data_IF_884729161051
#
_entry.id   IF_884729161051
#
_cell.length_a   1.000
_cell.length_b   1.000
_cell.length_c   1.000
_cell.angle_alpha   90.00
_cell.angle_beta   90.00
_cell.angle_gamma   90.00
#
_symmetry.space_group_name_H-M   'P 1'
#
loop_
_entity.id
_entity.type
_entity.pdbx_description
1 polymer ?
#
# COMPACT_ATOMS: atom_id res chain seq x y z
N UNK A 1 18.12 25.12 -0.47
CA UNK A 1 19.52 26.06 -0.61
C UNK A 1 20.33 26.37 0.28
N UNK A 2 20.04 26.95 1.35
CA UNK A 2 21.49 27.54 2.25
C UNK A 2 21.86 25.99 3.01
N UNK A 3 21.57 25.34 3.24
CA UNK A 3 21.83 24.01 3.82
C UNK A 3 22.01 22.83 3.40
N UNK A 4 22.07 23.02 1.98
CA UNK A 4 22.32 21.69 0.55
C UNK A 4 24.12 20.96 0.56
N UNK A 5 24.94 22.71 1.61
CA UNK A 5 26.59 21.98 1.12
C UNK A 5 26.26 20.73 2.42
N UNK A 6 25.61 21.49 3.74
CA UNK A 6 25.97 20.74 5.29
C UNK A 6 25.23 19.00 4.90
N UNK A 7 24.83 19.03 3.56
CA UNK A 7 23.77 17.60 4.28
C UNK A 7 24.81 16.56 2.95
N UNK A 8 25.81 17.30 2.09
CA UNK A 8 26.96 15.79 1.72
C UNK A 8 27.32 15.39 2.50
N UNK A 9 27.66 14.39 1.96
CA UNK A 9 28.97 13.54 2.67
C UNK A 9 30.58 14.16 2.82
N UNK A 10 31.42 14.38 3.34
CA UNK A 10 32.67 14.64 3.33
C UNK A 10 33.36 14.31 1.78
N UNK A 11 33.78 15.11 0.97
CA UNK A 11 34.69 14.76 -0.26
C UNK A 11 35.62 13.38 -0.31
N UNK A 12 36.44 13.40 0.95
CA UNK A 12 37.23 12.10 1.10
C UNK A 12 36.33 11.02 1.50
N UNK A 13 35.23 10.76 2.26
CA UNK A 13 34.09 9.73 1.92
C UNK A 13 34.13 9.66 0.95
N UNK A 14 33.27 10.06 0.00
CA UNK A 14 32.23 9.75 -1.08
C UNK A 14 33.58 9.32 -2.31
N UNK A 15 34.96 9.73 -1.89
CA UNK A 15 35.90 9.09 -2.72
C UNK A 15 36.54 7.88 -2.47
N UNK A 16 36.45 7.61 -1.21
CA UNK A 16 36.93 6.08 -0.61
C UNK A 16 36.11 5.36 0.33
N UNK A 17 34.88 5.55 0.44
CA UNK A 17 33.93 5.18 1.36
C UNK A 17 34.40 3.86 2.26
N UNK A 18 35.55 2.76 1.26
CA UNK A 18 35.93 1.99 2.41
C UNK A 18 37.12 1.61 3.22
N UNK A 19 37.72 3.31 2.93
CA UNK A 19 38.45 3.33 4.25
C UNK A 19 37.65 4.18 5.44
N UNK A 20 36.46 3.97 5.12
CA UNK A 20 35.81 4.87 6.54
C UNK A 20 34.88 3.76 6.82
N UNK A 21 33.82 2.88 6.20
CA UNK A 21 32.90 1.74 6.47
C UNK A 21 33.21 0.74 6.48
N UNK A 22 33.06 -0.24 7.35
CA UNK A 22 33.27 -1.73 7.55
C UNK A 22 32.50 -2.63 6.36
N UNK A 23 31.59 -1.44 5.73
CA UNK A 23 30.65 -2.41 4.33
C UNK A 23 30.02 -1.33 3.42
N UNK A 24 30.58 -1.68 2.41
CA UNK A 24 29.85 -0.54 1.07
C UNK A 24 28.77 -1.49 0.82
N UNK A 25 27.91 -0.95 0.36
CA UNK A 25 26.71 -1.65 -0.53
C UNK A 25 26.15 -0.65 -1.71
N UNK A 26 26.39 -1.09 -2.88
CA UNK A 26 25.95 -0.26 -3.79
C UNK A 26 24.78 -0.94 -4.81
N UNK A 27 24.25 0.39 -4.91
CA UNK A 27 22.74 -0.18 -5.81
C UNK A 27 22.41 0.67 -6.69
N UNK A 28 22.51 0.30 -7.84
CA UNK A 28 22.07 0.65 -9.20
C UNK A 28 20.58 1.11 -9.35
N UNK A 29 20.44 2.21 -9.43
CA UNK A 29 18.79 2.67 -9.18
C UNK A 29 18.41 2.25 -10.65
N UNK A 30 19.18 2.18 -11.67
CA UNK A 30 19.11 2.12 -13.52
C UNK A 30 18.39 0.87 -13.57
N UNK A 31 18.62 -0.06 -12.42
CA UNK A 31 18.39 -1.78 -12.61
C UNK A 31 17.56 -2.17 -11.85
N UNK A 32 17.17 -1.09 -10.66
CA UNK A 32 16.22 -1.65 -9.35
C UNK A 32 14.84 -1.73 -10.22
N UNK A 33 14.34 -2.58 -9.61
CA UNK A 33 12.92 -2.56 -9.94
C UNK A 33 12.08 -3.01 -8.88
N UNK A 34 10.70 -2.86 -8.66
CA UNK A 34 9.63 -3.24 -7.29
C UNK A 34 10.09 -4.57 -6.86
N UNK A 35 10.51 -4.86 -5.74
CA UNK A 35 9.87 -6.07 -4.93
C UNK A 35 8.68 -6.36 -4.31
N UNK A 36 8.42 -7.48 -4.18
CA UNK A 36 7.59 -7.89 -3.04
C UNK A 36 7.61 -9.22 -2.13
N UNK A 37 7.78 -8.85 -1.07
CA UNK A 37 7.90 -9.00 0.46
C UNK A 37 7.27 -10.56 1.27
N UNK A 38 7.25 -11.08 1.34
CA UNK A 38 6.55 -12.43 2.05
C UNK A 38 6.26 -13.52 1.38
N UNK A 39 5.30 -14.50 1.64
CA UNK A 39 4.51 -14.10 2.94
C UNK A 39 5.42 -15.00 4.38
N UNK A 40 4.83 -14.55 5.33
CA UNK A 40 5.43 -14.88 6.16
C UNK A 40 6.33 -14.22 7.44
N UNK A 41 7.22 -13.75 6.43
CA UNK A 41 8.07 -13.20 7.00
C UNK A 41 8.88 -11.62 6.32
N UNK A 42 9.29 -10.74 7.25
CA UNK A 42 9.90 -9.23 6.55
C UNK A 42 11.03 -10.00 5.75
N UNK A 43 11.56 -10.80 5.14
CA UNK A 43 12.96 -11.21 5.22
C UNK A 43 12.44 -11.65 3.63
N UNK A 44 11.74 -11.90 3.22
CA UNK A 44 11.45 -12.66 1.47
C UNK A 44 11.50 -11.96 0.33
N UNK A 45 12.13 -11.02 0.32
CA UNK A 45 12.51 -9.46 -0.65
C UNK A 45 12.34 -10.72 -1.64
N UNK A 46 11.72 -10.41 -3.03
CA UNK A 46 11.64 -11.35 -4.52
C UNK A 46 11.15 -10.31 -5.54
N UNK A 47 12.14 -9.63 -6.42
CA UNK A 47 11.68 -8.63 -7.43
C UNK A 47 11.03 -9.19 -8.34
N UNK A 48 10.13 -8.04 -9.02
CA UNK A 48 8.71 -8.61 -9.43
C UNK A 48 8.72 -9.45 -10.87
N UNK A 49 10.27 -9.44 -11.52
CA UNK A 49 10.48 -10.50 -12.54
C UNK A 49 10.52 -11.61 -12.19
N UNK A 50 10.99 -11.87 -11.10
CA UNK A 50 11.25 -13.61 -10.15
C UNK A 50 9.61 -13.71 -9.69
N UNK A 51 9.07 -13.03 -9.33
CA UNK A 51 7.83 -13.17 -8.00
C UNK A 51 6.71 -14.61 -8.72
N UNK A 52 6.52 -14.12 -10.22
CA UNK A 52 5.53 -15.54 -10.64
C UNK A 52 5.94 -17.07 -10.29
N UNK A 53 7.62 -16.57 -10.81
CA UNK A 53 7.72 -18.13 -10.65
C UNK A 53 8.05 -18.72 -9.49
N UNK A 54 8.26 -17.52 -8.56
CA UNK A 54 8.05 -17.85 -6.94
C UNK A 54 6.64 -18.83 -6.33
N UNK A 55 5.95 -17.79 -6.96
CA UNK A 55 4.35 -18.21 -6.64
C UNK A 55 4.09 -19.50 -7.31
N UNK A 56 4.59 -19.81 -8.26
CA UNK A 56 4.03 -21.46 -8.77
C UNK A 56 4.83 -22.71 -8.03
N UNK A 57 5.96 -21.75 -7.57
CA UNK A 57 7.34 -23.06 -7.42
C UNK A 57 6.89 -23.27 -5.80
N UNK A 58 6.29 -22.57 -5.00
CA UNK A 58 5.87 -22.85 -3.77
C UNK A 58 4.62 -23.09 -3.69
N UNK A 59 3.86 -22.81 -4.31
CA UNK A 59 2.28 -23.53 -4.36
C UNK A 59 1.67 -22.68 -3.87
N UNK A 60 2.10 -20.95 -4.02
CA UNK A 60 1.37 -19.94 -3.13
C UNK A 60 -0.06 -19.53 -3.98
N UNK A 61 -0.93 -19.46 -3.36
CA UNK A 61 -2.16 -18.91 -3.99
C UNK A 61 -2.28 -18.23 -4.96
N UNK A 62 -2.39 -18.37 -5.88
CA UNK A 62 -2.40 -17.17 -7.14
C UNK A 62 -3.48 -16.04 -7.00
N UNK A 63 -4.76 -16.71 -7.03
CA UNK A 63 -5.73 -15.52 -7.16
C UNK A 63 -5.52 -14.42 -5.58
N UNK A 64 -5.02 -13.13 -6.36
CA UNK A 64 -5.88 -12.40 -5.22
C UNK A 64 -6.85 -12.03 -4.53
N UNK A 65 -6.96 -11.98 -2.98
CA UNK A 65 -8.28 -11.90 -2.94
C UNK A 65 -8.96 -10.76 -2.24
N UNK A 66 -7.65 -9.40 -2.02
CA UNK A 66 -7.58 -7.88 -1.48
C UNK A 66 -6.07 -7.42 -1.18
N UNK A 67 -6.28 -6.22 -2.15
CA UNK A 67 -5.12 -5.69 -2.22
C UNK A 67 -5.45 -4.34 -0.90
N UNK A 68 -4.58 -4.14 -0.44
CA UNK A 68 -4.52 -3.07 0.66
C UNK A 68 -3.93 -1.91 0.96
N UNK A 69 -3.66 -0.71 0.49
CA UNK A 69 -3.22 0.42 0.40
C UNK A 69 -3.53 0.67 1.88
N UNK A 70 -2.46 1.40 3.10
CA UNK A 70 -2.50 1.19 4.29
C UNK A 70 -1.30 1.93 5.35
N UNK A 71 -0.98 1.90 6.41
CA UNK A 71 -0.60 1.99 7.14
C UNK A 71 -0.22 3.68 7.11
N UNK A 72 0.27 3.91 8.59
CA UNK A 72 0.84 5.35 9.15
C UNK A 72 2.12 5.67 7.83
N UNK A 73 2.81 4.83 7.51
CA UNK A 73 4.06 4.49 6.66
C UNK A 73 3.91 4.87 5.45
N UNK A 74 2.97 4.05 4.50
CA UNK A 74 2.81 3.49 3.25
C UNK A 74 2.03 3.82 2.62
N UNK A 75 1.35 5.06 3.39
CA UNK A 75 0.06 5.74 2.23
C UNK A 75 0.13 7.34 2.89
N UNK A 76 1.37 7.65 2.41
CA UNK A 76 1.77 9.59 2.83
C UNK A 76 1.23 9.87 1.41
N UNK A 77 1.30 11.53 1.26
CA UNK A 77 0.74 12.13 -0.02
C UNK A 77 1.19 11.83 -1.44
N UNK A 78 2.53 11.59 -1.16
CA UNK A 78 3.11 10.35 -2.62
C UNK A 78 2.60 9.56 -2.46
N UNK A 79 2.46 8.31 -2.00
CA UNK A 79 2.25 7.18 -2.10
C UNK A 79 1.17 7.44 -2.41
N UNK A 80 0.04 7.61 -1.88
CA UNK A 80 -1.47 7.81 -2.34
C UNK A 80 -1.69 8.45 -4.06
N UNK A 81 -0.86 9.45 -4.25
CA UNK A 81 -0.40 10.35 -5.58
C UNK A 81 -0.23 9.53 -6.84
N UNK A 82 0.97 8.33 -6.31
CA UNK A 82 1.20 7.58 -7.29
C UNK A 82 0.39 6.20 -7.65
N UNK A 83 -0.46 5.98 -6.55
CA UNK A 83 -1.69 4.67 -6.86
C UNK A 83 -2.69 5.66 -7.55
N UNK A 84 -2.97 6.58 -7.02
CA UNK A 84 -4.02 7.29 -7.78
C UNK A 84 -4.03 7.36 -9.15
N UNK A 85 -2.71 7.65 -9.78
CA UNK A 85 -2.46 7.83 -11.38
C UNK A 85 -2.59 6.48 -11.97
N UNK A 86 -2.35 5.23 -11.54
CA UNK A 86 -2.85 4.15 -12.19
C UNK A 86 -4.62 4.04 -11.76
N UNK A 87 -5.17 4.49 -10.33
CA UNK A 87 -6.68 4.52 -10.32
C UNK A 87 -7.45 5.17 -11.63
N UNK A 88 -6.76 6.32 -12.18
CA UNK A 88 -7.25 6.90 -12.82
C UNK A 88 -6.85 6.06 -14.52
N UNK A 89 -5.84 5.30 -14.58
CA UNK A 89 -5.79 4.77 -15.90
C UNK A 89 -6.90 3.54 -15.64
N UNK A 90 -7.40 2.88 -14.90
CA UNK A 90 -8.26 1.94 -14.86
C UNK A 90 -9.53 2.34 -15.80
N UNK A 91 -9.83 4.03 -14.67
CA UNK A 91 -11.01 4.27 -15.61
C UNK A 91 -10.94 5.07 -17.47
N UNK A 92 -9.80 5.54 -17.69
CA UNK A 92 -8.83 5.90 -19.24
C UNK A 92 -8.80 4.37 -19.69
N UNK A 93 -8.58 3.16 -19.61
CA UNK A 93 -8.16 1.76 -20.18
C UNK A 93 -9.31 1.55 -20.27
N UNK A 94 -10.58 1.93 -19.23
CA UNK A 94 -11.69 0.52 -19.58
C UNK A 94 -11.45 -0.77 -18.69
N UNK A 95 -10.84 -0.56 -17.85
CA UNK A 95 -10.29 -1.73 -16.89
C UNK A 95 -10.81 -1.94 -15.76
N UNK A 96 -11.42 -3.47 -15.82
CA UNK A 96 -12.11 -3.79 -14.60
C UNK A 96 -11.24 -4.01 -13.53
N UNK A 97 -11.61 -3.91 -12.20
CA UNK A 97 -10.44 -4.39 -10.73
C UNK A 97 -11.31 -5.58 -10.43
N UNK A 98 -10.08 -6.75 -10.89
CA UNK A 98 -10.46 -7.60 -10.18
C UNK A 98 -10.54 -8.04 -8.86
N UNK A 99 -10.15 -7.80 -8.04
CA UNK A 99 -10.40 -7.76 -6.56
C UNK A 99 -10.39 -6.67 -5.80
N UNK A 100 -11.17 -6.86 -4.53
CA UNK A 100 -11.86 -5.79 -3.77
C UNK A 100 -10.32 -4.67 -3.34
N UNK A 101 -10.24 -3.51 -3.28
CA UNK A 101 -9.71 -2.69 -2.99
C UNK A 101 -10.11 -1.68 -1.58
N UNK A 102 -8.93 -1.68 -0.43
CA UNK A 102 -8.98 -0.74 0.53
C UNK A 102 -8.13 -0.17 0.56
N UNK A 103 -8.03 1.28 0.82
CA UNK A 103 -7.48 2.49 0.82
C UNK A 103 -7.54 2.66 2.65
N UNK A 104 -6.52 2.90 3.44
CA UNK A 104 -6.26 3.96 4.73
C UNK A 104 -5.39 4.56 4.66
N UNK A 105 -5.32 5.97 4.44
CA UNK A 105 -4.68 6.93 4.59
C UNK A 105 -3.98 7.08 5.72
N UNK A 106 -2.76 7.60 5.34
CA UNK A 106 -1.73 7.50 6.19
C UNK A 106 -2.08 8.94 7.72
N UNK A 107 -2.70 9.43 7.76
CA UNK A 107 -3.47 10.63 8.66
C UNK A 107 -4.57 11.06 8.27
N UNK A 108 -5.48 11.92 9.07
CA UNK A 108 -6.44 12.79 8.42
C UNK A 108 -6.22 13.80 7.90
N UNK A 109 -5.05 14.05 7.83
CA UNK A 109 -4.27 15.62 7.28
C UNK A 109 -4.14 15.25 5.87
N UNK A 110 -3.19 14.00 5.47
CA UNK A 110 -3.38 13.60 4.30
C UNK A 110 -4.75 13.05 3.75
N UNK A 111 -5.55 12.59 4.50
CA UNK A 111 -7.11 11.59 3.55
C UNK A 111 -7.44 13.29 3.65
N UNK A 112 -7.58 14.36 4.06
CA UNK A 112 -8.25 15.66 3.66
C UNK A 112 -7.57 16.42 2.63
N UNK A 113 -6.10 16.18 2.46
CA UNK A 113 -5.21 16.79 1.23
C UNK A 113 -5.85 16.08 0.10
N UNK A 114 -5.51 14.73 0.39
CA UNK A 114 -6.08 13.46 -0.75
C UNK A 114 -6.85 13.95 -1.24
N UNK A 115 -8.32 14.50 -0.76
CA UNK A 115 -9.62 14.35 -0.71
C UNK A 115 -9.67 15.71 -1.80
N UNK A 116 -9.37 16.86 -1.26
CA UNK A 116 -9.50 17.91 -1.98
C UNK A 116 -8.17 18.12 -3.23
N UNK A 117 -7.44 17.22 -3.50
CA UNK A 117 -6.28 17.28 -4.68
C UNK A 117 -7.00 15.44 -5.72
N UNK A 118 -8.33 15.45 -5.42
CA UNK A 118 -8.74 14.15 -6.51
C UNK A 118 -8.23 13.24 -6.49
N UNK A 119 -7.84 12.92 -5.80
CA UNK A 119 -7.11 11.41 -5.38
C UNK A 119 -7.77 10.50 -4.90
N UNK A 120 -8.61 10.91 -3.44
CA UNK A 120 -10.14 9.97 -2.67
C UNK A 120 -11.31 9.31 -3.75
N UNK A 121 -11.32 10.36 -4.84
CA UNK A 121 -12.27 10.36 -5.95
C UNK A 121 -11.79 9.06 -6.84
N UNK A 122 -10.83 9.31 -7.42
CA UNK A 122 -9.84 8.07 -8.38
C UNK A 122 -10.11 6.51 -7.71
N UNK A 123 -9.74 6.52 -6.49
CA UNK A 123 -9.97 5.04 -5.63
C UNK A 123 -11.38 4.90 -5.70
N UNK A 124 -12.30 5.84 -4.92
CA UNK A 124 -14.21 5.75 -5.20
C UNK A 124 -14.43 5.19 -6.58
N UNK A 125 -14.03 5.91 -7.63
CA UNK A 125 -14.55 5.17 -9.07
C UNK A 125 -14.66 4.08 -9.31
N UNK A 126 -12.82 3.61 -8.65
CA UNK A 126 -12.85 2.35 -9.39
C UNK A 126 -13.44 1.02 -8.46
N UNK A 127 -14.01 1.34 -7.10
CA UNK A 127 -14.75 0.87 -6.41
C UNK A 127 -14.16 0.45 -5.19
N UNK A 128 -12.64 1.17 -4.69
CA UNK A 128 -12.03 1.30 -3.50
C UNK A 128 -13.13 1.88 -2.24
N UNK A 129 -12.66 0.86 -1.28
CA UNK A 129 -13.12 0.93 0.02
C UNK A 129 -12.32 1.85 0.94
N UNK A 130 -12.79 3.53 1.25
CA UNK A 130 -11.71 4.21 1.89
C UNK A 130 -12.03 3.90 3.81
N UNK A 131 -10.95 3.72 4.06
CA UNK A 131 -11.09 3.35 5.67
C UNK A 131 -10.84 4.45 6.44
N UNK A 132 -11.09 5.00 8.11
CA UNK A 132 -10.56 5.76 8.61
C UNK A 132 -9.11 5.49 9.02
N UNK A 133 -8.33 6.32 9.09
CA UNK A 133 -6.78 6.60 9.38
C UNK A 133 -6.62 6.10 10.33
N UNK A 134 -6.65 4.41 10.92
CA UNK A 134 -6.26 3.53 12.26
C UNK A 134 -5.95 3.11 11.83
N UNK A 135 -5.37 2.43 12.45
CA UNK A 135 -3.86 1.05 12.61
C UNK A 135 -4.94 -0.23 12.32
N UNK A 136 -6.03 -0.95 12.58
CA UNK A 136 -6.80 -1.79 12.06
C UNK A 136 -6.39 -2.89 12.05
N UNK A 137 -6.32 -2.97 10.08
CA UNK A 137 -5.75 -3.88 9.35
C UNK A 137 -4.78 -4.23 9.83
N UNK A 138 -3.70 -2.67 9.67
CA UNK A 138 -2.36 -3.39 9.44
C UNK A 138 -2.11 -4.18 11.78
N UNK A 139 -2.25 -3.91 12.55
CA UNK A 139 -2.05 -4.29 13.81
C UNK A 139 -3.27 -5.96 13.81
N UNK A 140 -3.37 -6.03 12.75
CA UNK A 140 -4.31 -7.53 12.67
C UNK A 140 -5.46 -6.97 13.38
N UNK A 141 -6.38 -6.06 13.90
CA UNK A 141 -7.40 -6.05 13.98
C UNK A 141 -8.82 -5.96 13.26
N UNK A 142 -8.10 -6.47 11.73
CA UNK A 142 -9.16 -6.90 10.83
C UNK A 142 -9.42 -8.06 10.50
N UNK A 143 -11.48 -8.27 11.14
CA UNK A 143 -12.25 -9.31 10.49
C UNK A 143 -12.50 -9.70 9.05
N UNK A 144 -11.72 -9.81 8.58
CA UNK A 144 -12.17 -9.98 7.10
C UNK A 144 -12.91 -11.33 7.07
N UNK A 145 -14.14 -11.51 6.23
CA UNK A 145 -14.85 -12.26 5.84
C UNK A 145 -14.50 -13.18 4.98
N UNK A 146 -14.15 -14.51 5.18
CA UNK A 146 -13.68 -16.20 4.04
C UNK A 146 -15.04 -16.92 4.58
N UNK A 147 -15.19 -16.91 3.54
CA UNK A 147 -16.62 -18.36 3.22
C UNK A 147 -15.75 -19.70 4.01
N UNK A 148 -14.68 -19.70 3.52
CA UNK A 148 -13.79 -20.94 3.84
C UNK A 148 -12.33 -20.37 4.73
N UNK A 149 -12.68 -20.32 6.08
CA UNK A 149 -11.04 -19.75 6.77
C UNK A 149 -10.07 -20.67 6.75
N UNK A 150 -10.14 -22.21 6.21
CA UNK A 150 -9.20 -22.86 6.07
C UNK A 150 -8.65 -23.20 4.64
N UNK A 151 -8.95 -22.78 3.78
CA UNK A 151 -8.41 -22.30 2.34
C UNK A 151 -7.20 -21.83 2.64
N UNK A 152 -6.09 -22.05 1.85
CA UNK A 152 -5.20 -21.02 1.53
C UNK A 152 -5.65 -19.91 0.48
N UNK A 153 -5.12 -18.67 1.09
CA UNK A 153 -5.52 -17.39 0.25
C UNK A 153 -4.42 -16.04 0.36
N UNK A 154 -4.55 -15.42 -0.49
CA UNK A 154 -3.75 -14.18 -0.63
C UNK A 154 -3.99 -12.89 -0.43
N UNK A 155 -3.56 -12.24 -0.41
CA UNK A 155 -3.78 -10.63 -0.10
C UNK A 155 -2.26 -10.15 -0.28
N UNK A 156 -2.51 -8.35 -0.86
CA UNK A 156 -1.06 -8.06 -0.98
C UNK A 156 -1.93 -6.51 -0.20
N UNK A 157 -0.38 -5.89 0.37
CA UNK A 157 -0.63 -4.99 1.09
C UNK A 157 0.25 -3.85 1.46
N UNK A 158 0.29 -2.30 1.38
CA UNK A 158 1.60 -1.85 1.48
C UNK A 158 1.74 -2.02 3.39
N UNK A 159 1.51 -2.37 3.91
CA UNK A 159 2.02 -2.56 5.42
C UNK A 159 3.89 -2.59 5.17
N UNK A 160 3.94 -2.02 6.52
CA UNK A 160 5.74 -1.77 7.07
C UNK A 160 6.14 -3.38 7.61
N UNK A 161 5.12 -4.36 7.88
CA UNK A 161 5.24 -5.58 8.61
C UNK A 161 5.07 -6.70 7.79
N UNK A 162 5.52 -7.73 8.17
CA UNK A 162 4.28 -9.55 7.20
C UNK A 162 5.19 -10.49 8.39
N UNK A 163 4.60 -10.94 8.78
CA UNK A 163 4.36 -12.70 9.77
C UNK A 163 3.34 -13.43 10.02
N UNK A 164 3.03 -14.52 9.95
CA UNK A 164 1.81 -15.11 9.93
C UNK A 164 0.61 -14.77 10.91
N UNK A 165 -0.81 -14.50 10.44
CA UNK A 165 -1.69 -13.84 11.14
C UNK A 165 -2.17 -12.16 11.05
N UNK A 166 -0.86 -11.75 10.69
CA UNK A 166 -0.43 -10.35 10.96
C UNK A 166 -1.34 -9.47 10.66
N UNK A 167 -2.27 -9.78 8.91
CA UNK A 167 -2.78 -8.99 8.69
C UNK A 167 -4.54 -9.12 9.20
N UNK A 168 -5.02 -10.47 9.08
CA UNK A 168 -6.45 -10.76 9.52
C UNK A 168 -6.89 -11.89 10.57
N UNK A 169 -5.25 -12.21 10.96
CA UNK A 169 -6.10 -13.18 12.02
C UNK A 169 -5.71 -14.54 11.71
N UNK A 170 -5.69 -14.64 10.16
CA UNK A 170 -6.04 -15.96 9.88
C UNK A 170 -4.44 -16.87 9.09
N UNK A 171 -3.96 -17.79 9.83
CA UNK A 171 -2.86 -18.64 9.59
C UNK A 171 -2.71 -19.29 8.13
N UNK A 172 -3.70 -18.90 7.38
CA UNK A 172 -3.79 -18.92 5.98
C UNK A 172 -3.93 -18.39 5.38
N UNK A 173 -3.81 -16.96 5.08
CA UNK A 173 -3.69 -15.69 4.60
C UNK A 173 -2.05 -15.79 4.55
N UNK A 174 -1.68 -15.58 2.91
CA UNK A 174 -0.48 -15.45 2.41
C UNK A 174 -0.23 -14.01 2.32
N UNK A 175 0.14 -13.18 3.13
CA UNK A 175 0.27 -11.73 2.76
C UNK A 175 1.43 -11.71 2.89
N UNK A 176 1.41 -10.52 1.34
CA UNK A 176 2.26 -10.24 1.26
C UNK A 176 2.86 -8.51 1.09
N UNK A 177 3.82 -8.36 0.82
CA UNK A 177 3.88 -6.62 1.11
C UNK A 177 4.73 -6.01 -0.30
N UNK A 178 3.87 -5.00 -0.77
CA UNK A 178 4.43 -4.36 -2.08
C UNK A 178 4.32 -2.56 -1.69
N UNK A 179 4.67 -1.85 -2.46
CA UNK A 179 4.69 -0.71 -2.69
C UNK A 179 3.11 -0.34 -3.16
N UNK A 180 2.40 0.95 -3.06
CA UNK A 180 0.95 1.03 -2.95
C UNK A 180 0.69 1.06 -4.24
N UNK A 181 1.52 1.74 -5.24
CA UNK A 181 1.00 1.37 -7.05
C UNK A 181 1.16 -0.01 -7.27
N UNK A 182 2.39 -0.68 -6.30
CA UNK A 182 2.21 -2.22 -7.08
C UNK A 182 0.66 -3.22 -6.35
N UNK A 183 0.41 -2.69 -4.89
CA UNK A 183 -0.48 -3.41 -4.20
C UNK A 183 -1.71 -3.09 -5.34
N UNK A 184 -2.04 -1.70 -5.99
CA UNK A 184 -3.06 -1.80 -6.95
C UNK A 184 -2.88 -2.40 -8.49
N UNK A 185 -1.75 -2.33 -8.65
CA UNK A 185 -1.43 -3.03 -10.08
C UNK A 185 -1.83 -4.59 -10.24
N UNK A 186 -1.82 -5.23 -8.88
CA UNK A 186 -1.91 -6.74 -8.84
C UNK A 186 -3.64 -6.64 -8.08
N UNK A 187 -3.87 -5.96 -7.61
CA UNK A 187 -5.37 -5.78 -7.15
C UNK A 187 -6.22 -5.59 -8.68
N UNK A 188 -5.86 -4.76 -9.36
CA UNK A 188 -6.68 -4.70 -11.08
C UNK A 188 -6.65 -5.91 -11.84
N UNK A 189 -5.28 -6.68 -11.71
CA UNK A 189 -5.14 -7.96 -12.17
C UNK A 189 -5.53 -9.38 -11.55
N UNK A 190 -5.82 -9.16 -10.12
CA UNK A 190 -6.21 -10.49 -9.42
C UNK A 190 -5.53 -11.70 -9.22
N UNK A 191 -4.27 -10.96 -9.95
CA UNK A 191 -3.14 -12.25 -9.89
C UNK A 191 -2.11 -11.45 -9.69
N UNK A 192 -1.29 -12.87 -8.71
CA UNK A 192 -0.06 -12.31 -8.15
C UNK A 192 0.97 -12.95 -9.19
N UNK A 193 0.79 -13.64 -10.06
CA UNK A 193 1.60 -14.04 -11.33
C UNK A 193 1.63 -12.22 -12.42
N UNK A 194 1.18 -11.61 -12.10
CA UNK A 194 0.72 -10.16 -13.14
C UNK A 194 2.34 -9.54 -13.01
N UNK A 195 2.92 -9.37 -13.95
CA UNK A 195 4.08 -8.24 -13.73
C UNK A 195 3.82 -7.02 -14.52
N UNK A 196 3.47 -6.29 -13.70
CA UNK A 196 3.03 -4.99 -14.59
C UNK A 196 3.75 -4.07 -15.33
N UNK A 197 5.51 -4.67 -15.35
CA UNK A 197 6.66 -3.93 -16.00
C UNK A 197 6.46 -4.31 -17.30
N UNK A 198 5.88 -5.85 -17.77
CA UNK A 198 5.86 -6.62 -18.66
C UNK A 198 4.65 -7.02 -19.46
N UNK A 199 3.68 -7.33 -18.50
CA UNK A 199 2.41 -7.87 -18.91
C UNK A 199 1.11 -7.08 -19.48
N UNK A 200 0.27 -7.79 -19.82
CA UNK A 200 -0.61 -6.65 -20.63
C UNK A 200 -1.51 -7.23 -19.71
N UNK A 201 -2.89 -6.43 -19.71
CA UNK A 201 -4.56 -6.69 -19.08
C UNK A 201 -5.62 -6.69 -20.06
N UNK A 202 -6.51 -7.14 -20.07
CA UNK A 202 -7.82 -7.57 -20.78
C UNK A 202 -8.35 -6.40 -20.64
N UNK A 203 -8.96 -5.21 -21.17
CA UNK A 203 -10.03 -4.32 -20.86
C UNK A 203 -11.30 -4.82 -21.09
N UNK A 204 -12.11 -3.95 -20.97
CA UNK A 204 -14.22 -4.52 -21.00
C UNK A 204 -14.04 -4.41 -22.45
N UNK A 205 -13.57 -4.01 -23.61
CA UNK A 205 -13.71 -4.29 -25.17
C UNK A 205 -12.92 -5.18 -25.43
N UNK A 206 -12.06 -6.01 -25.09
CA UNK A 206 -11.71 -6.79 -24.86
C UNK A 206 -9.96 -7.01 -25.78
N UNK A 207 -9.73 -5.27 -25.98
CA UNK A 207 -8.30 -5.10 -26.31
C UNK A 207 -7.23 -5.13 -24.93
N UNK A 208 -6.34 -5.85 -25.33
CA UNK A 208 -4.81 -5.78 -24.78
C UNK A 208 -4.42 -4.32 -24.22
N UNK A 209 -4.29 -4.10 -23.02
CA UNK A 209 -3.54 -2.50 -22.40
C UNK A 209 -2.38 -2.86 -21.20
N UNK A 210 -1.67 -1.92 -21.72
CA UNK A 210 -0.60 -1.91 -21.03
C UNK A 210 -1.07 -0.48 -19.57
N UNK A 211 -0.23 -0.82 -18.21
CA UNK A 211 -0.28 0.15 -16.70
C UNK A 211 0.78 0.68 -17.69
N UNK A 212 0.67 2.04 -17.53
CA UNK A 212 1.80 3.06 -17.98
C UNK A 212 2.07 2.92 -16.26
N UNK A 213 4.01 3.47 -16.05
CA UNK A 213 4.36 4.02 -15.02
C UNK A 213 3.63 5.43 -14.14
N UNK A 214 3.46 4.70 -12.71
CA UNK A 214 2.78 5.82 -12.18
C UNK A 214 3.68 6.92 -11.84
N UNK A 215 2.67 8.26 -12.46
CA UNK A 215 3.50 9.03 -11.79
C UNK A 215 2.39 9.79 -10.47
N UNK A 216 3.68 10.70 -9.96
CA UNK A 216 2.63 11.61 -8.60
C UNK A 216 3.53 12.48 -7.97
N UNK A 217 2.74 13.40 -7.36
CA UNK A 217 3.50 14.61 -6.74
C UNK A 217 4.30 13.76 -5.51
N UNK A 218 5.56 14.53 -4.46
CA UNK A 218 6.38 14.24 -3.65
C UNK A 218 5.58 15.06 -2.67
N UNK A 219 4.70 16.33 -3.01
CA UNK A 219 4.09 17.38 -1.84
C UNK A 219 3.26 17.52 -2.96
N UNK A 220 1.97 18.40 -1.95
CA UNK A 220 0.81 18.71 -2.11
C UNK A 220 1.25 20.57 -3.17
N UNK A 221 1.20 20.61 -4.34
CA UNK A 221 1.36 21.55 -5.05
C UNK A 221 0.67 23.25 -4.28
N UNK A 222 -0.56 23.17 -3.37
CA UNK A 222 -1.30 23.76 -2.84
C UNK A 222 -1.06 23.80 -1.44
N UNK A 223 0.27 22.70 -0.54
CA UNK A 223 0.48 22.54 0.87
C UNK A 223 -0.64 21.54 0.81
N UNK A 224 -0.07 20.90 2.45
CA UNK A 224 -1.09 20.15 3.02
C UNK A 224 -1.99 21.34 3.47
N UNK A 225 -3.57 20.54 3.64
CA UNK A 225 -4.76 21.20 4.30
C UNK A 225 -4.34 21.40 5.79
N UNK A 226 -4.82 22.61 5.93
CA UNK A 226 -4.55 23.35 7.46
C UNK A 226 -5.60 22.72 8.43
N UNK A 227 -5.00 22.69 9.21
CA UNK A 227 -6.12 22.54 11.10
C UNK A 227 -6.15 21.21 11.07
N UNK A 228 -7.61 20.73 11.47
CA UNK A 228 -7.88 19.70 12.27
C UNK A 228 -9.01 19.37 11.53
N UNK A 229 -9.03 18.97 10.23
CA UNK A 229 -10.20 18.82 9.18
C UNK A 229 -11.31 17.30 9.55
N UNK A 230 -10.85 16.83 10.64
CA UNK A 230 -11.27 15.40 11.42
C UNK A 230 -11.65 15.39 12.98
N UNK A 231 -11.63 16.77 13.60
CA UNK A 231 -11.76 17.35 14.80
C UNK A 231 -13.68 17.16 14.99
N UNK A 232 -13.78 16.65 15.58
CA UNK A 232 -15.54 16.59 16.14
C UNK A 232 -15.22 17.23 17.94
N UNK A 233 -15.82 18.53 18.16
CA UNK A 233 -16.08 18.85 18.98
C UNK A 233 -16.76 17.94 20.41
N UNK A 234 -16.24 18.08 21.29
CA UNK A 234 -17.42 17.23 22.50
C UNK A 234 -18.59 18.23 22.37
N UNK A 235 -19.56 17.00 22.49
CA UNK A 235 -21.07 17.41 22.56
C UNK A 235 -21.06 18.14 23.91
N UNK A 236 -21.10 19.63 23.95
CA UNK A 236 -20.98 20.58 25.59
C UNK A 236 -22.40 20.30 26.62
N UNK A 237 -23.01 19.12 26.24
CA UNK A 237 -23.82 18.39 27.57
C UNK A 237 -22.91 17.64 28.06
N UNK A 238 -23.59 17.98 29.71
CA UNK A 238 -23.02 17.10 30.44
C UNK A 238 -23.55 15.84 30.08
N UNK A 239 -22.96 14.63 30.31
CA UNK A 239 -23.37 12.78 29.73
C UNK A 239 -23.21 12.56 31.31
N UNK A 240 -24.51 12.28 32.19
CA UNK A 240 -24.69 11.23 33.00
C UNK A 240 -24.21 10.16 32.85
N UNK A 241 -22.91 9.78 33.06
CA UNK A 241 -22.34 8.33 33.38
C UNK A 241 -23.48 7.28 34.07
N UNK A 242 -23.71 6.33 33.89
CA UNK A 242 -24.36 5.47 34.36
C UNK A 242 -23.18 4.00 34.54
N UNK A 243 -23.03 4.06 35.58
CA UNK A 243 -22.07 2.81 36.05
C UNK A 243 -23.10 1.52 35.99
N UNK A 244 -22.80 -0.01 35.90
CA UNK A 244 -23.92 -0.83 36.14
C UNK A 244 -23.24 -1.52 37.43
N UNK A 245 -23.59 -1.61 38.27
CA UNK A 245 -23.08 -2.18 39.66
C UNK A 245 -23.39 -3.31 39.49
N UNK A 246 -23.85 -4.30 38.87
CA UNK A 246 -23.17 -5.64 38.55
C UNK A 246 -22.54 -6.29 37.69
N UNK A 247 -21.52 -5.18 37.01
CA UNK A 247 -20.59 -5.30 36.30
C UNK A 247 -19.19 -5.93 37.27
N UNK A 248 -19.29 -7.40 36.87
CA UNK A 248 -18.07 -8.33 37.08
C UNK A 248 -16.94 -7.62 36.04
N UNK A 249 -16.44 -6.57 35.45
CA UNK A 249 -15.32 -6.37 35.00
C UNK A 249 -14.49 -5.59 35.92
#
# INVERSE_FOLDING_TARGET
>A
GKVANDLRADAEVVANPSAFYDRVIEINLSELEPYINGPFTPDAATPISEFAEKVLVNGYPRKMEVGLIGSCTNSSYQDLSRAASIARQVAEKHLAVAAPLIVNPGSEQIRATAERDGMIDAFQKIGATIMANACGPCIGQWKRHTDDPVRKNSIVTSFNRNFAKRADGNPNTHAFVASPELVLALTIAGDLCFNPLKDTLINQEGEKVKLSVPEGDELPSAGFTQGNPGYLAPAGAQVEIKVNPDSQR
#
